data_IF_983052495191
#
_entry.id   IF_983052495191
#
_cell.length_a   1.000
_cell.length_b   1.000
_cell.length_c   1.000
_cell.angle_alpha   90.00
_cell.angle_beta   90.00
_cell.angle_gamma   90.00
#
_symmetry.space_group_name_H-M   'P 1'
#
loop_
_entity.id
_entity.type
_entity.pdbx_description
1 polymer ?
#
# COMPACT_ATOMS: atom_id res chain seq x y z
N UNK A 1 9.82 -19.02 -1.97
CA UNK A 1 8.99 -18.90 -1.01
C UNK A 1 8.52 -17.69 -0.58
N UNK A 2 9.22 -16.51 -0.50
CA UNK A 2 8.61 -15.24 -0.12
C UNK A 2 8.58 -14.95 -1.37
N UNK A 3 9.39 -14.90 -2.47
CA UNK A 3 9.34 -13.73 -3.73
C UNK A 3 7.90 -14.30 -4.01
N UNK A 4 7.20 -15.52 -4.00
CA UNK A 4 5.52 -15.92 -4.20
C UNK A 4 4.67 -15.61 -3.71
N UNK A 5 5.18 -15.44 -2.11
CA UNK A 5 4.42 -14.76 -1.13
C UNK A 5 4.11 -12.98 -1.10
N UNK A 6 5.00 -12.13 -1.98
CA UNK A 6 5.13 -10.86 -2.59
C UNK A 6 4.63 -10.47 -3.79
N UNK A 7 4.48 -11.66 -4.94
CA UNK A 7 3.56 -11.59 -5.67
C UNK A 7 2.23 -11.63 -5.49
N UNK A 8 1.80 -12.91 -4.51
CA UNK A 8 0.28 -12.81 -4.69
C UNK A 8 -0.13 -11.65 -3.81
N UNK A 9 0.74 -11.17 -2.46
CA UNK A 9 0.30 -9.76 -2.04
C UNK A 9 0.19 -8.43 -3.28
N UNK A 10 1.15 -8.31 -4.03
CA UNK A 10 1.10 -7.32 -5.34
C UNK A 10 -0.38 -7.99 -6.21
N UNK A 11 -0.44 -8.93 -6.41
CA UNK A 11 -0.94 -9.09 -7.45
C UNK A 11 -3.02 -9.02 -6.75
N UNK A 12 -3.09 -9.34 -5.47
CA UNK A 12 -4.38 -8.66 -4.27
C UNK A 12 -4.16 -6.66 -4.49
N UNK A 13 -2.59 -6.29 -4.04
CA UNK A 13 -3.21 -4.91 -4.16
C UNK A 13 -3.30 -4.40 -5.82
N UNK A 14 -2.91 -5.62 -6.55
CA UNK A 14 -3.58 -4.78 -8.19
C UNK A 14 -5.14 -4.99 -8.20
N UNK A 15 -5.68 -6.29 -7.70
CA UNK A 15 -7.25 -6.52 -7.85
C UNK A 15 -7.81 -5.26 -6.84
N UNK A 16 -7.05 -4.71 -5.49
CA UNK A 16 -7.68 -3.81 -4.89
C UNK A 16 -7.69 -2.42 -5.86
N UNK A 17 -6.68 -1.99 -6.72
CA UNK A 17 -6.37 -0.90 -7.64
C UNK A 17 -7.16 -0.94 -8.47
N UNK A 18 -7.72 -1.87 -9.01
CA UNK A 18 -8.25 -2.36 -10.26
C UNK A 18 -9.68 -1.87 -9.96
N UNK A 19 -10.49 -2.49 -8.85
CA UNK A 19 -11.48 -2.11 -8.68
C UNK A 19 -11.57 -0.63 -7.96
N UNK A 20 -11.04 0.12 -7.45
CA UNK A 20 -11.18 1.65 -7.46
C UNK A 20 -10.93 2.06 -8.64
N UNK A 21 -10.10 1.48 -10.17
CA UNK A 21 -9.76 2.39 -10.84
C UNK A 21 -11.16 2.35 -11.69
N UNK A 22 -11.63 1.29 -11.68
CA UNK A 22 -12.94 1.13 -12.62
C UNK A 22 -13.94 2.03 -11.79
N UNK A 23 -14.28 2.27 -11.22
CA UNK A 23 -15.37 3.71 -10.39
C UNK A 23 -14.40 4.88 -10.19
N UNK A 24 -12.90 4.84 -11.14
CA UNK A 24 -12.77 6.38 -11.07
C UNK A 24 -12.76 6.89 -12.45
N UNK A 25 -12.64 8.16 -12.13
CA UNK A 25 -12.85 9.39 -13.52
C UNK A 25 -11.16 8.67 -14.79
N UNK A 26 -10.11 8.67 -13.91
CA UNK A 26 -9.03 7.88 -13.67
C UNK A 26 -9.04 7.09 -15.83
N UNK A 27 -10.36 6.41 -15.64
CA UNK A 27 -10.69 5.35 -16.42
C UNK A 27 -10.96 5.96 -17.84
N UNK A 28 -11.54 7.19 -17.94
CA UNK A 28 -11.44 8.23 -19.32
C UNK A 28 -10.12 8.22 -20.45
N UNK A 29 -9.07 8.12 -18.83
CA UNK A 29 -8.04 8.64 -19.65
C UNK A 29 -7.43 7.46 -19.96
N UNK A 30 -7.11 6.89 -19.00
CA UNK A 30 -6.47 5.42 -18.89
C UNK A 30 -6.89 4.23 -19.64
N UNK A 31 -7.21 3.93 -21.17
CA UNK A 31 -8.15 2.81 -21.66
C UNK A 31 -7.48 1.38 -21.52
N UNK A 32 -8.47 0.62 -21.53
CA UNK A 32 -7.84 -0.71 -21.90
C UNK A 32 -7.39 -0.91 -23.20
N UNK A 33 -6.23 -1.85 -23.51
CA UNK A 33 -5.80 -2.65 -22.27
C UNK A 33 -5.06 -2.03 -20.94
N UNK A 34 -4.62 -0.67 -21.35
CA UNK A 34 -3.21 -0.46 -20.36
C UNK A 34 -3.42 -0.54 -18.78
N UNK A 35 -4.85 -0.65 -18.54
CA UNK A 35 -4.97 -1.04 -17.14
C UNK A 35 -4.47 -2.26 -16.80
N UNK A 36 -4.46 -3.37 -17.42
CA UNK A 36 -4.34 -4.74 -17.23
C UNK A 36 -2.78 -4.60 -16.95
N UNK A 37 -1.82 -3.91 -17.44
CA UNK A 37 -0.45 -3.85 -16.95
C UNK A 37 -0.30 -3.71 -15.31
N UNK A 38 -1.64 -3.65 -14.85
CA UNK A 38 -1.36 -3.69 -13.35
C UNK A 38 -0.85 -4.97 -12.57
N UNK A 39 -0.87 -5.93 -14.20
CA UNK A 39 -1.12 -7.67 -13.37
C UNK A 39 0.09 -7.80 -14.07
N UNK A 40 0.92 -7.62 -15.28
CA UNK A 40 2.08 -7.91 -15.65
C UNK A 40 3.19 -7.10 -15.21
N UNK A 41 3.03 -5.98 -14.46
CA UNK A 41 4.01 -5.80 -13.60
C UNK A 41 4.64 -6.72 -12.62
N UNK A 42 3.98 -7.06 -11.28
CA UNK A 42 4.69 -7.71 -10.25
C UNK A 42 4.79 -9.36 -11.36
N UNK A 43 4.42 -9.68 -12.17
CA UNK A 43 5.24 -11.22 -12.91
C UNK A 43 6.53 -10.52 -13.72
N UNK A 44 6.66 -9.08 -14.37
CA UNK A 44 8.33 -8.76 -14.36
C UNK A 44 8.99 -8.61 -13.28
N UNK A 45 8.42 -8.08 -12.14
CA UNK A 45 8.66 -7.92 -10.92
C UNK A 45 9.64 -9.50 -10.10
N UNK A 46 9.02 -10.14 -10.23
CA UNK A 46 9.38 -11.86 -9.83
C UNK A 46 10.89 -12.06 -10.87
N UNK A 47 10.82 -11.87 -12.07
CA UNK A 47 12.37 -12.30 -12.41
C UNK A 47 13.26 -11.40 -11.83
N UNK A 48 13.17 -10.13 -11.36
CA UNK A 48 14.30 -9.66 -11.10
C UNK A 48 13.99 -9.59 -9.27
N UNK A 49 13.61 -10.67 -8.64
CA UNK A 49 12.68 -11.04 -7.24
C UNK A 49 12.36 -9.42 -6.49
N UNK A 50 12.02 -9.09 -6.92
CA UNK A 50 11.15 -8.19 -6.55
C UNK A 50 9.71 -8.19 -7.06
N UNK A 51 8.74 -8.59 -6.49
CA UNK A 51 7.50 -8.41 -7.52
C UNK A 51 6.82 -7.35 -7.20
N UNK A 52 6.56 -6.75 -5.80
CA UNK A 52 6.36 -5.89 -5.35
C UNK A 52 6.54 -4.88 -4.29
N UNK A 53 7.67 -4.31 -5.62
CA UNK A 53 8.34 -3.20 -5.87
C UNK A 53 8.02 -2.11 -5.52
N UNK A 54 8.77 -0.96 -4.61
CA UNK A 54 8.62 0.42 -4.79
C UNK A 54 7.90 1.25 -5.93
N UNK A 55 8.31 0.75 -7.48
CA UNK A 55 8.08 1.11 -8.33
C UNK A 55 6.41 0.94 -8.88
N UNK A 56 6.09 -0.38 -8.25
CA UNK A 56 4.63 -0.78 -8.65
C UNK A 56 3.96 -0.43 -7.82
N UNK A 57 4.54 -0.63 -6.32
CA UNK A 57 3.46 0.45 -5.06
C UNK A 57 3.27 2.22 -5.67
N UNK A 58 3.95 2.86 -5.96
CA UNK A 58 3.86 3.97 -6.30
C UNK A 58 2.49 4.05 -7.68
N UNK A 59 2.59 3.10 -8.86
CA UNK A 59 1.49 3.39 -9.40
C UNK A 59 0.01 3.16 -8.60
N UNK A 60 0.62 1.84 -7.94
CA UNK A 60 -0.85 1.72 -7.07
C UNK A 60 -1.28 2.97 -6.40
N UNK A 61 -0.82 3.60 -5.62
CA UNK A 61 -1.02 4.52 -5.28
C UNK A 61 -1.38 5.56 -5.79
N UNK A 62 -1.01 6.39 -7.03
CA UNK A 62 -1.24 6.94 -8.04
C UNK A 62 -3.02 7.03 -8.59
N UNK A 63 -2.86 5.08 -8.76
CA UNK A 63 -4.61 4.82 -8.95
C UNK A 63 -5.27 5.16 -8.20
N UNK A 64 -4.86 4.62 -6.82
CA UNK A 64 -5.85 4.78 -5.46
C UNK A 64 -6.03 6.32 -4.98
N UNK A 65 -5.26 7.06 -4.89
CA UNK A 65 -5.24 8.95 -5.00
C UNK A 65 -5.95 9.14 -5.72
N UNK A 66 -7.09 8.78 -7.25
CA UNK A 66 -7.34 9.31 -7.80
C UNK A 66 -8.89 10.13 -7.67
N UNK A 67 -9.63 8.83 -7.04
CA UNK A 67 -10.78 8.98 -6.37
C UNK A 67 -10.73 10.20 -5.26
N UNK A 68 -9.98 10.18 -4.86
CA UNK A 68 -9.66 11.51 -3.41
C UNK A 68 -9.06 13.03 -4.30
N UNK A 69 -8.40 12.95 -5.18
CA UNK A 69 -7.93 14.43 -5.33
C UNK A 69 -9.14 15.40 -5.57
N UNK A 70 -10.57 15.04 -6.25
CA UNK A 70 -11.70 15.80 -6.46
C UNK A 70 -12.05 16.70 -5.38
N UNK A 71 -11.23 16.34 -3.58
CA UNK A 71 -11.59 16.78 -2.54
C UNK A 71 -10.34 17.68 -2.23
N UNK A 72 -9.61 17.56 -2.85
CA UNK A 72 -8.12 18.42 -2.38
C UNK A 72 -7.90 19.70 -2.72
N UNK A 73 -7.37 20.22 -2.20
CA UNK A 73 -7.08 21.94 -2.14
C UNK A 73 -6.24 21.92 -4.25
N UNK A 74 -5.07 21.17 -3.61
CA UNK A 74 -4.16 20.75 -4.64
C UNK A 74 -4.85 20.61 -5.94
N UNK A 75 -6.14 19.84 -6.26
CA UNK A 75 -6.99 19.67 -7.38
C UNK A 75 -7.51 21.01 -7.59
N UNK A 76 -7.90 21.39 -6.85
CA UNK A 76 -8.43 22.63 -7.12
C UNK A 76 -7.70 23.62 -7.84
N UNK A 77 -6.43 23.93 -7.07
CA UNK A 77 -5.42 24.77 -7.53
C UNK A 77 -5.03 24.60 -8.99
N UNK A 78 -4.60 22.81 -9.15
CA UNK A 78 -4.61 22.80 -10.99
C UNK A 78 -5.64 23.16 -11.30
N UNK A 79 -6.89 22.52 -11.48
CA UNK A 79 -8.32 23.69 -12.31
C UNK A 79 -7.98 25.15 -12.38
N UNK A 80 -7.21 25.84 -11.05
CA UNK A 80 -7.39 27.76 -11.25
C UNK A 80 -6.11 27.84 -12.03
N UNK A 81 -5.16 27.04 -11.83
CA UNK A 81 -3.82 27.14 -12.96
C UNK A 81 -3.96 27.05 -13.73
N UNK A 82 -5.09 26.26 -14.97
CA UNK A 82 -5.00 25.47 -16.22
C UNK A 82 -6.14 26.97 -16.65
N UNK A 83 -7.17 27.23 -15.92
CA UNK A 83 -8.17 28.31 -16.48
C UNK A 83 -7.34 29.52 -16.52
N UNK A 84 -6.33 30.27 -15.66
CA UNK A 84 -5.38 31.43 -15.16
C UNK A 84 -4.11 31.21 -16.84
N UNK A 85 -3.80 29.96 -16.93
CA UNK A 85 -3.41 30.04 -18.20
C UNK A 85 -3.94 30.34 -19.40
N UNK A 86 -5.06 29.84 -19.48
CA UNK A 86 -5.94 30.43 -20.93
C UNK A 86 -6.24 31.43 -20.76
N UNK A 87 -6.75 32.70 -19.49
CA UNK A 87 -6.77 33.44 -19.67
C UNK A 87 -5.60 34.51 -20.28
N UNK A 88 -4.58 33.99 -19.60
CA UNK A 88 -3.52 35.07 -20.07
C UNK A 88 -2.55 34.58 -21.20
N UNK A 89 -2.98 33.35 -21.75
CA UNK A 89 -2.43 32.74 -23.24
C UNK A 89 -3.37 32.32 -23.88
N UNK A 90 -4.63 31.99 -23.79
CA UNK A 90 -5.25 32.15 -25.13
C UNK A 90 -5.26 30.39 -25.58
N UNK A 91 -5.08 29.69 -24.70
CA UNK A 91 -4.36 28.13 -25.06
C UNK A 91 -5.12 27.34 -25.14
N UNK A 92 -6.45 27.26 -25.01
CA UNK A 92 -7.77 26.55 -24.91
C UNK A 92 -7.85 25.32 -23.65
N UNK A 93 -6.96 26.21 -22.50
CA UNK A 93 -6.45 24.94 -21.29
C UNK A 93 -7.84 24.99 -20.92
N UNK A 94 -8.34 26.19 -20.56
CA UNK A 94 -10.10 26.01 -20.18
C UNK A 94 -10.97 24.99 -19.97
N UNK A 95 -11.28 24.74 -21.01
CA UNK A 95 -11.96 23.28 -21.53
C UNK A 95 -11.07 22.07 -21.68
N UNK A 96 -10.39 22.04 -20.74
CA UNK A 96 -9.66 20.67 -20.16
C UNK A 96 -9.64 20.92 -19.15
N UNK A 97 -9.50 21.96 -18.19
CA UNK A 97 -9.91 22.62 -17.06
C UNK A 97 -11.58 22.03 -16.54
N UNK A 98 -12.40 22.07 -17.62
CA UNK A 98 -13.62 22.06 -17.07
C UNK A 98 -13.98 20.54 -17.50
N UNK A 99 -13.27 20.10 -18.20
CA UNK A 99 -13.49 18.09 -18.53
C UNK A 99 -13.12 17.92 -17.37
N UNK A 100 -11.83 18.41 -16.44
CA UNK A 100 -11.00 17.54 -15.94
C UNK A 100 -11.95 17.73 -14.71
N UNK A 101 -12.79 18.90 -14.23
CA UNK A 101 -13.76 19.13 -13.21
C UNK A 101 -14.77 18.26 -13.14
N UNK A 102 -15.21 18.26 -14.67
CA UNK A 102 -16.49 17.21 -14.92
C UNK A 102 -16.26 15.70 -14.58
N UNK A 103 -15.12 15.47 -14.71
CA UNK A 103 -14.76 13.65 -14.92
C UNK A 103 -14.55 13.13 -13.44
N UNK A 104 -14.61 14.32 -12.24
CA UNK A 104 -14.28 14.01 -11.27
C UNK A 104 -15.34 14.47 -10.26
N UNK A 105 -16.47 15.79 -10.50
CA UNK A 105 -17.47 15.45 -9.94
C UNK A 105 -18.32 14.75 -9.28
N UNK A 106 -19.10 14.64 -8.38
CA UNK A 106 -19.82 13.72 -7.78
C UNK A 106 -18.97 12.64 -7.15
N UNK A 107 -17.69 11.80 -7.46
CA UNK A 107 -16.73 11.12 -7.09
C UNK A 107 -16.43 11.41 -5.69
N UNK A 108 -16.97 10.71 -4.85
CA UNK A 108 -16.21 10.47 -3.28
C UNK A 108 -15.63 9.34 -3.18
N UNK A 109 -14.72 9.03 -3.69
CA UNK A 109 -13.85 7.79 -3.43
C UNK A 109 -13.33 7.90 -1.70
N UNK A 110 -13.22 6.72 -1.27
CA UNK A 110 -12.83 6.64 0.00
C UNK A 110 -11.40 6.21 0.29
N UNK A 111 -10.65 6.30 1.04
CA UNK A 111 -9.18 6.07 1.26
C UNK A 111 -8.81 4.53 1.71
N UNK A 112 -9.95 3.61 1.44
CA UNK A 112 -9.82 2.38 1.85
C UNK A 112 -9.23 1.30 0.56
N UNK A 113 -9.12 1.88 -0.30
CA UNK A 113 -8.30 1.53 -1.16
C UNK A 113 -6.65 1.72 -0.64
N UNK A 114 -6.99 3.36 -0.75
CA UNK A 114 -5.21 3.81 -0.48
C UNK A 114 -4.76 2.62 0.42
N UNK A 115 -5.21 2.94 1.67
CA UNK A 115 -5.02 2.07 2.86
C UNK A 115 -4.36 0.68 2.70
N UNK A 116 -5.31 -0.37 2.24
CA UNK A 116 -5.36 -1.42 1.60
C UNK A 116 -4.27 -1.86 1.09
N UNK A 117 -3.62 -1.32 -0.11
CA UNK A 117 -2.41 -1.19 -0.81
C UNK A 117 -1.27 -0.72 -0.34
N UNK A 118 -0.99 0.34 0.77
CA UNK A 118 -0.14 0.30 1.74
C UNK A 118 0.12 -0.62 2.61
N UNK A 119 -0.72 -1.33 3.45
CA UNK A 119 -1.06 -2.01 4.28
C UNK A 119 0.07 -3.48 3.83
N UNK A 120 -0.66 -3.71 2.77
CA UNK A 120 -0.02 -5.14 1.63
C UNK A 120 0.86 -5.00 1.17
N UNK A 121 1.47 -3.72 0.80
CA UNK A 121 3.22 -3.20 0.99
C UNK A 121 4.10 -3.18 1.88
N UNK A 122 3.74 -2.96 3.31
CA UNK A 122 4.57 -2.56 4.25
C UNK A 122 4.92 -3.91 4.43
N UNK A 123 3.70 -4.68 4.44
CA UNK A 123 3.94 -6.02 4.86
C UNK A 123 4.76 -7.19 4.13
N UNK A 124 5.18 -6.77 2.60
CA UNK A 124 5.91 -7.83 1.52
C UNK A 124 7.24 -6.95 2.27
N UNK A 125 7.51 -5.43 2.60
CA UNK A 125 8.37 -4.79 2.53
C UNK A 125 8.83 -5.88 3.71
N UNK A 126 8.47 -5.67 4.87
CA UNK A 126 8.81 -6.51 6.22
C UNK A 126 9.46 -8.27 5.77
N UNK A 127 8.43 -8.40 5.26
CA UNK A 127 9.07 -10.41 4.95
C UNK A 127 10.24 -10.42 3.92
N UNK A 128 10.31 -9.54 3.35
CA UNK A 128 11.57 -9.30 1.98
C UNK A 128 12.36 -9.03 2.91
N UNK A 129 12.31 -8.21 3.62
CA UNK A 129 13.74 -7.36 4.90
C UNK A 129 14.21 -8.43 5.43
N UNK A 130 13.66 -9.21 6.01
CA UNK A 130 13.57 -10.05 7.39
C UNK A 130 14.45 -11.58 6.45
N UNK A 131 13.57 -11.54 5.27
CA UNK A 131 14.29 -12.84 4.58
C UNK A 131 15.96 -11.98 3.84
N UNK A 132 15.65 -11.17 3.54
CA UNK A 132 17.37 -10.52 3.13
C UNK A 132 18.09 -10.50 4.25
N UNK A 133 18.25 -10.12 5.60
CA UNK A 133 18.60 -10.35 6.45
C UNK A 133 18.64 -12.05 7.22
N UNK A 134 18.13 -12.51 7.39
CA UNK A 134 18.02 -13.82 7.29
C UNK A 134 19.11 -14.85 6.44
N UNK A 135 19.24 -14.42 5.52
CA UNK A 135 19.73 -14.96 4.27
C UNK A 135 21.08 -14.63 4.76
N UNK A 136 21.85 -12.63 4.81
CA UNK A 136 22.67 -12.36 4.98
C UNK A 136 23.43 -13.09 6.37
N UNK A 137 22.60 -13.45 7.43
CA UNK A 137 22.78 -14.11 8.56
C UNK A 137 23.75 -15.85 8.50
N UNK A 138 23.11 -16.48 7.22
CA UNK A 138 23.20 -18.01 6.70
C UNK A 138 24.59 -17.91 6.10
N UNK A 139 24.56 -16.44 5.05
CA UNK A 139 25.96 -16.33 4.27
C UNK A 139 26.81 -15.95 5.12
N UNK A 140 26.38 -15.64 6.64
CA UNK A 140 27.90 -15.94 7.45
C UNK A 140 28.19 -16.72 8.51
N UNK A 141 27.07 -17.68 8.40
CA UNK A 141 27.39 -19.29 8.83
C UNK A 141 26.90 -19.33 10.01
N UNK A 142 25.86 -18.19 10.13
CA UNK A 142 25.01 -18.66 11.26
C UNK A 142 23.62 -19.64 11.00
N UNK A 143 23.13 -20.32 11.94
CA UNK A 143 22.15 -21.57 11.64
C UNK A 143 20.89 -21.22 12.35
N UNK A 144 20.10 -20.37 11.23
CA UNK A 144 18.60 -19.99 11.34
C UNK A 144 17.84 -21.00 11.17
N UNK A 145 17.62 -21.61 12.43
CA UNK A 145 15.87 -23.29 12.17
C UNK A 145 14.71 -22.15 12.90
N UNK A 146 13.70 -22.10 11.68
CA UNK A 146 12.08 -21.65 12.01
C UNK A 146 11.93 -20.48 12.50
N UNK A 147 12.89 -19.36 11.86
CA UNK A 147 12.86 -17.78 12.33
C UNK A 147 11.66 -17.62 11.02
N UNK A 148 11.40 -18.20 10.06
CA UNK A 148 9.91 -17.98 8.61
C UNK A 148 9.17 -18.31 10.06
N UNK A 149 8.35 -19.32 10.88
CA UNK A 149 7.51 -19.34 11.43
C UNK A 149 7.45 -18.14 12.55
N UNK A 150 8.30 -17.24 13.20
CA UNK A 150 7.80 -16.01 13.87
C UNK A 150 6.99 -15.38 13.85
N UNK A 151 7.05 -15.06 12.25
CA UNK A 151 6.81 -14.23 11.41
C UNK A 151 5.25 -14.06 11.04
N UNK A 152 5.24 -15.67 10.70
CA UNK A 152 3.14 -15.66 10.85
C UNK A 152 1.99 -15.13 12.15
N UNK A 153 2.77 -15.49 12.83
CA UNK A 153 1.38 -14.71 14.46
C UNK A 153 1.45 -13.49 14.47
N UNK A 154 3.16 -13.18 14.18
CA UNK A 154 3.15 -11.44 13.73
C UNK A 154 2.29 -10.73 12.98
N UNK A 155 2.41 -11.19 11.59
CA UNK A 155 1.30 -11.23 10.40
C UNK A 155 -0.24 -11.23 10.79
N UNK A 156 -0.50 -12.03 11.47
CA UNK A 156 -1.86 -12.28 11.75
C UNK A 156 -2.13 -11.63 12.66
N UNK A 157 -1.43 -11.01 13.72
CA UNK A 157 -1.65 -10.39 14.84
C UNK A 157 -1.90 -8.67 14.04
N UNK A 158 -1.31 -8.30 13.47
CA UNK A 158 -0.98 -6.77 12.97
C UNK A 158 -2.47 -7.23 11.88
N UNK A 159 -2.78 -7.87 11.38
CA UNK A 159 -3.59 -7.82 10.35
C UNK A 159 -5.11 -8.11 11.03
N UNK A 160 -5.47 -8.91 12.36
CA UNK A 160 -6.30 -8.77 13.34
C UNK A 160 -6.38 -7.32 13.69
N UNK A 161 -5.51 -6.73 14.08
CA UNK A 161 -5.78 -5.12 14.06
C UNK A 161 -5.94 -4.55 13.50
N UNK A 162 -5.33 -4.34 12.04
CA UNK A 162 -5.92 -3.85 11.10
C UNK A 162 -7.39 -3.99 10.94
N UNK A 163 -7.92 -5.30 11.11
CA UNK A 163 -9.36 -5.42 11.07
C UNK A 163 -10.15 -5.44 11.78
N UNK A 164 -9.83 -5.88 13.27
CA UNK A 164 -10.84 -5.08 14.54
C UNK A 164 -10.66 -3.76 14.72
N UNK A 165 -9.65 -2.94 14.32
CA UNK A 165 -9.41 -1.69 15.00
C UNK A 165 -10.40 -0.56 14.24
N UNK A 166 -11.47 -0.51 12.95
CA UNK A 166 -12.13 -0.04 12.61
C UNK A 166 -13.52 -0.30 13.17
N UNK A 167 -13.66 -1.89 14.04
CA UNK A 167 -15.03 -1.76 14.95
C UNK A 167 -14.93 -1.54 15.92
N UNK A 168 -13.92 -1.33 16.93
CA UNK A 168 -13.18 -1.05 17.95
C UNK A 168 -13.58 0.45 18.17
N UNK A 169 -12.94 1.17 17.13
CA UNK A 169 -12.72 2.69 17.08
C UNK A 169 -14.27 3.62 16.36
N UNK A 170 -15.71 2.53 15.60
CA UNK A 170 -16.17 3.38 15.35
C UNK A 170 -17.50 3.84 16.24
N UNK A 171 -16.84 3.86 17.26
CA UNK A 171 -18.00 4.66 18.72
C UNK A 171 -16.81 6.05 19.13
N UNK A 172 -16.27 6.15 18.33
CA UNK A 172 -15.40 7.59 18.30
C UNK A 172 -15.03 8.36 16.97
N UNK A 173 -16.30 9.45 16.99
CA UNK A 173 -16.48 9.97 15.82
C UNK A 173 -15.48 11.41 15.85
N UNK A 174 -13.88 10.38 15.24
CA UNK A 174 -12.60 11.33 15.34
C UNK A 174 -12.22 11.22 13.48
N UNK A 175 -12.32 12.42 12.55
CA UNK A 175 -12.08 12.01 11.46
C UNK A 175 -10.57 11.61 10.55
N UNK A 176 -9.69 11.15 11.60
CA UNK A 176 -8.47 11.14 11.99
C UNK A 176 -8.23 9.27 11.83
N UNK A 177 -8.80 8.35 12.33
CA UNK A 177 -9.35 6.98 12.98
C UNK A 177 -8.58 5.75 11.92
N UNK A 178 -8.70 6.34 10.42
CA UNK A 178 -7.84 5.17 9.38
C UNK A 178 -6.32 5.29 9.60
N UNK A 179 -6.24 6.12 9.05
CA UNK A 179 -4.66 6.45 9.26
C UNK A 179 -4.03 6.05 10.78
N UNK A 180 -4.65 7.09 11.76
CA UNK A 180 -4.30 6.25 12.85
C UNK A 180 -4.27 4.76 13.55
N UNK A 181 -5.39 4.06 12.85
CA UNK A 181 -5.21 2.15 12.72
C UNK A 181 -4.59 1.76 11.75
N UNK A 182 -4.05 2.54 10.56
CA UNK A 182 -2.58 1.88 9.93
C UNK A 182 -1.42 1.80 10.74
N UNK A 183 -1.10 3.39 11.06
CA UNK A 183 0.17 3.86 11.67
C UNK A 183 -0.01 2.58 12.85
N UNK A 184 -1.35 2.22 14.21
CA UNK A 184 -1.32 1.85 14.93
C UNK A 184 -0.92 -0.08 15.21
N UNK A 185 -1.61 -0.27 13.56
CA UNK A 185 -1.45 -1.53 12.98
C UNK A 185 -0.03 -2.03 13.28
N UNK A 186 0.68 -1.09 12.15
CA UNK A 186 2.19 -1.06 11.83
C UNK A 186 3.01 -1.10 13.07
N UNK A 187 2.51 -0.23 14.58
CA UNK A 187 3.30 -0.16 15.21
C UNK A 187 3.36 -1.20 16.47
N UNK A 188 2.12 -1.80 16.25
CA UNK A 188 1.72 -3.33 16.60
C UNK A 188 2.22 -4.64 16.42
N UNK A 189 2.80 -4.39 15.28
CA UNK A 189 3.53 -5.29 14.26
C UNK A 189 4.87 -5.51 14.79
N UNK A 190 5.29 -4.23 14.46
CA UNK A 190 7.21 -3.64 15.17
C UNK A 190 7.19 -4.38 16.35
N UNK A 191 6.19 -3.94 17.59
CA UNK A 191 6.40 -4.45 18.81
C UNK A 191 6.68 -5.88 18.95
N UNK A 192 5.39 -6.49 18.19
CA UNK A 192 5.10 -7.79 18.10
C UNK A 192 6.68 -8.33 17.84
N UNK A 193 7.63 -7.71 16.66
CA UNK A 193 8.60 -9.01 16.02
C UNK A 193 9.38 -8.30 17.40
N UNK A 194 9.55 -7.28 17.46
CA UNK A 194 10.85 -7.10 19.27
C UNK A 194 10.55 -7.79 20.01
N UNK A 195 9.03 -7.76 20.24
CA UNK A 195 8.93 -8.90 21.64
C UNK A 195 9.62 -10.37 21.31
N UNK A 196 8.72 -11.10 20.33
CA UNK A 196 9.84 -12.41 19.50
C UNK A 196 11.04 -12.32 19.13
N UNK A 197 11.56 -10.73 18.94
CA UNK A 197 13.44 -11.21 18.92
C UNK A 197 13.96 -11.47 20.30
N UNK A 198 13.13 -10.98 20.97
CA UNK A 198 13.56 -10.81 22.64
C UNK A 198 13.40 -11.82 23.41
N UNK A 199 12.23 -12.55 22.79
CA UNK A 199 11.75 -14.19 23.48
C UNK A 199 13.03 -15.16 22.52
N UNK A 200 13.35 -14.70 21.69
CA UNK A 200 14.69 -15.99 20.99
C UNK A 200 15.75 -15.25 21.75
N UNK A 201 16.23 -14.63 22.03
CA UNK A 201 17.63 -13.85 23.12
C UNK A 201 17.73 -14.26 24.57
N UNK A 202 16.64 -14.87 25.00
CA UNK A 202 16.77 -15.05 26.15
C UNK A 202 16.52 -16.63 26.80
N UNK A 203 15.87 -17.30 25.60
CA UNK A 203 16.18 -18.96 25.55
C UNK A 203 17.53 -19.43 24.99
N UNK A 204 18.49 -18.53 24.26
CA UNK A 204 19.68 -18.75 24.32
C UNK A 204 20.80 -18.27 25.79
N UNK A 205 20.52 -17.53 26.06
CA UNK A 205 20.67 -17.11 27.78
C UNK A 205 20.96 -17.87 28.68
N UNK A 206 19.60 -18.64 28.66
CA UNK A 206 19.44 -19.74 29.88
C UNK A 206 18.54 -21.10 29.56
N UNK A 207 19.66 -22.17 28.70
CA UNK A 207 19.32 -23.32 28.74
C UNK A 207 19.15 -24.25 29.48
N UNK A 208 18.72 -23.69 31.02
CA UNK A 208 18.43 -23.89 31.84
C UNK A 208 17.01 -23.78 32.85
N UNK A 209 16.14 -23.79 32.18
CA UNK A 209 14.56 -23.77 33.09
C UNK A 209 13.79 -24.48 32.10
#
# INVERSE_FOLDING_TARGET
>A
MIYILNLILAEIAGIITYQHFITSPLRYFIPYPAELLLFAIPVVGLVVRRPFSFYYYAVLIFFNISPILSHSETFEGIIDSLNALDVQFGTGTAVIAESLKAAFIGQAGGIDGLLAVTWLYVVAEIFQGNWESMRRAMDMGVKIKGAYFVLVPALFFALLVYLIYPFVVSGFELGLDRVVAATLGIAAFFAGIYLLSKGVEEEDINPEK
#
